data_IF_933159320248
#
_entry.id   IF_933159320248
#
_cell.length_a   1.000
_cell.length_b   1.000
_cell.length_c   1.000
_cell.angle_alpha   90.00
_cell.angle_beta   90.00
_cell.angle_gamma   90.00
#
_symmetry.space_group_name_H-M   'P 1'
#
loop_
_entity.id
_entity.type
_entity.pdbx_description
1 polymer ?
#
# COMPACT_ATOMS: atom_id res chain seq x y z
N UNK A 1 -37.92 1.69 19.22
CA UNK A 1 -37.52 1.48 18.32
C UNK A 1 -36.50 0.25 18.16
N UNK A 2 -36.30 -0.66 17.58
CA UNK A 2 -36.40 -1.42 17.74
C UNK A 2 -34.51 -1.67 16.61
N UNK A 3 -33.96 -2.35 17.30
CA UNK A 3 -32.47 -1.82 16.60
C UNK A 3 -31.96 -3.60 16.41
N UNK A 4 -32.02 -3.99 14.73
CA UNK A 4 -31.72 -5.63 14.63
C UNK A 4 -30.42 -5.58 14.50
N UNK A 5 -29.54 -4.45 13.74
CA UNK A 5 -28.02 -4.61 13.09
C UNK A 5 -27.23 -3.55 13.91
N UNK A 6 -25.94 -3.43 13.74
CA UNK A 6 -24.93 -2.49 13.87
C UNK A 6 -23.88 -2.71 13.31
N UNK A 7 -23.87 -1.75 11.77
CA UNK A 7 -23.00 -1.97 10.83
C UNK A 7 -21.64 -0.79 11.39
N UNK A 8 -20.55 -1.10 11.11
CA UNK A 8 -18.98 -0.49 12.07
C UNK A 8 -18.48 -0.71 10.87
N UNK A 9 -18.81 -0.53 9.58
CA UNK A 9 -18.09 0.23 8.37
C UNK A 9 -16.64 -1.05 8.42
N UNK A 10 -16.27 -0.36 7.12
CA UNK A 10 -14.56 -0.66 7.19
C UNK A 10 -13.76 -0.16 8.20
N UNK A 11 -11.87 0.73 7.86
CA UNK A 11 -11.28 1.22 7.89
C UNK A 11 -10.10 0.25 8.77
N UNK A 12 -10.30 -1.08 8.86
CA UNK A 12 -9.04 -1.92 10.00
C UNK A 12 -7.70 -1.80 8.58
N UNK A 13 -6.82 -1.66 9.46
CA UNK A 13 -5.73 -1.36 9.18
C UNK A 13 -4.73 -1.98 8.36
N UNK A 14 -3.81 -1.67 7.75
CA UNK A 14 -2.84 -2.62 7.05
C UNK A 14 -1.56 -2.18 7.06
N UNK A 15 -0.59 -3.16 7.58
CA UNK A 15 1.07 -2.71 7.38
C UNK A 15 1.11 -2.53 6.30
N UNK A 16 1.94 -1.03 5.90
CA UNK A 16 2.19 -0.52 4.48
C UNK A 16 3.55 -0.59 4.47
N UNK A 17 4.58 -0.28 6.12
CA UNK A 17 5.85 -0.30 6.69
C UNK A 17 5.96 -0.81 8.09
N UNK A 18 6.02 -0.37 8.95
CA UNK A 18 6.07 -0.77 10.56
C UNK A 18 4.85 -0.61 10.92
N UNK A 19 3.70 -0.54 10.55
CA UNK A 19 3.10 -0.41 10.96
C UNK A 19 2.53 -1.44 11.75
N UNK A 20 1.75 -1.63 13.08
CA UNK A 20 1.02 -2.74 13.93
C UNK A 20 -0.50 -2.70 13.83
N UNK A 21 -1.25 -2.55 12.77
CA UNK A 21 -2.88 -2.51 12.87
C UNK A 21 -2.87 -3.53 14.00
N UNK A 22 -4.08 -3.75 14.19
CA UNK A 22 -4.55 -4.79 14.94
C UNK A 22 -5.36 -5.82 14.33
N UNK A 23 -4.90 -7.12 14.58
CA UNK A 23 -5.31 -8.28 13.72
C UNK A 23 -6.64 -8.32 13.92
N UNK A 24 -7.72 -8.44 12.58
CA UNK A 24 -9.20 -8.86 12.47
C UNK A 24 -9.61 -9.64 13.42
N UNK A 25 -9.26 -10.42 13.86
CA UNK A 25 -9.37 -11.78 15.22
C UNK A 25 -9.70 -10.68 16.72
N UNK A 26 -8.70 -10.09 16.75
CA UNK A 26 -8.06 -9.33 17.94
C UNK A 26 -9.11 -7.96 18.33
N UNK A 27 -9.25 -7.45 16.80
CA UNK A 27 -10.34 -6.11 16.96
C UNK A 27 -11.97 -6.38 16.89
N UNK A 28 -12.31 -8.03 16.21
CA UNK A 28 -13.56 -8.29 16.46
C UNK A 28 -13.89 -8.60 17.95
N UNK A 29 -12.82 -10.05 18.34
CA UNK A 29 -12.69 -10.16 20.16
C UNK A 29 -12.70 -9.15 20.99
N UNK A 30 -12.24 -7.98 20.92
CA UNK A 30 -12.67 -7.05 21.69
C UNK A 30 -13.92 -6.10 21.82
N UNK A 31 -14.40 -6.12 20.55
CA UNK A 31 -16.01 -5.66 20.42
C UNK A 31 -16.96 -6.16 20.56
N UNK A 32 -16.72 -8.12 20.20
CA UNK A 32 -18.14 -8.36 20.94
C UNK A 32 -17.44 -8.34 22.53
N UNK A 33 -16.65 -8.52 23.23
CA UNK A 33 -16.21 -8.21 24.53
C UNK A 33 -17.23 -7.39 25.32
N UNK A 34 -16.97 -6.03 24.32
CA UNK A 34 -17.77 -4.95 24.86
C UNK A 34 -19.39 -5.08 24.64
N UNK A 35 -19.64 -5.54 23.60
CA UNK A 35 -21.23 -5.28 23.35
C UNK A 35 -21.73 -6.58 23.95
N UNK A 36 -21.17 -7.41 24.64
CA UNK A 36 -21.61 -8.34 25.16
C UNK A 36 -22.16 -7.80 26.70
N UNK A 37 -21.37 -6.23 27.06
CA UNK A 37 -21.74 -5.74 28.24
C UNK A 37 -23.07 -5.01 28.18
N UNK A 38 -23.37 -4.70 26.93
CA UNK A 38 -24.17 -3.47 26.55
C UNK A 38 -26.01 -5.14 26.22
N UNK A 39 -26.85 -4.41 27.34
CA UNK A 39 -28.29 -5.01 26.98
C UNK A 39 -28.62 -5.13 25.66
N UNK A 40 -29.45 -6.56 25.06
CA UNK A 40 -29.54 -7.19 23.88
C UNK A 40 -29.00 -6.58 22.54
N UNK A 41 -27.37 -6.46 23.21
CA UNK A 41 -25.98 -6.60 21.95
C UNK A 41 -25.98 -8.31 21.74
N UNK A 42 -26.14 -9.05 22.09
CA UNK A 42 -26.47 -10.22 22.27
C UNK A 42 -27.24 -10.73 20.85
N UNK A 43 -28.06 -9.50 20.75
CA UNK A 43 -29.33 -9.80 19.59
C UNK A 43 -28.85 -9.24 18.32
N UNK A 44 -27.58 -8.63 18.64
CA UNK A 44 -27.71 -7.68 17.16
C UNK A 44 -26.37 -8.38 16.29
N UNK A 45 -27.19 -8.39 14.87
CA UNK A 45 -26.46 -8.85 13.87
C UNK A 45 -25.68 -7.45 13.58
N UNK A 46 -24.22 -7.80 13.44
CA UNK A 46 -22.69 -7.21 13.17
C UNK A 46 -22.70 -7.04 11.61
N UNK A 47 -22.05 -6.11 11.12
CA UNK A 47 -21.89 -5.96 9.69
C UNK A 47 -20.47 -5.50 9.72
N UNK A 48 -19.79 -5.42 8.89
CA UNK A 48 -18.54 -5.09 8.18
C UNK A 48 -18.04 -4.69 7.22
N UNK A 49 -17.02 -3.58 6.62
CA UNK A 49 -17.32 -3.54 5.14
C UNK A 49 -15.69 -3.71 5.15
N UNK A 50 -14.91 -4.51 5.09
CA UNK A 50 -13.42 -4.32 4.84
C UNK A 50 -13.35 -4.76 3.57
N UNK A 51 -12.43 -3.21 3.36
CA UNK A 51 -11.88 -3.33 1.67
C UNK A 51 -10.68 -3.34 1.85
N UNK A 52 -9.76 -2.52 2.33
CA UNK A 52 -8.23 -2.43 2.21
C UNK A 52 -7.70 -3.57 3.05
N UNK A 53 -8.43 -4.26 4.39
CA UNK A 53 -7.45 -5.07 5.11
C UNK A 53 -7.68 -6.55 4.39
N UNK A 54 -8.19 -6.57 3.12
CA UNK A 54 -8.36 -7.66 2.39
C UNK A 54 -7.49 -7.63 1.44
N UNK A 55 -7.37 -6.39 0.71
CA UNK A 55 -7.04 -6.31 -0.79
C UNK A 55 -5.99 -5.67 -0.83
N UNK A 56 -5.49 -4.95 -0.13
CA UNK A 56 -4.38 -4.11 0.01
C UNK A 56 -2.63 -4.92 -0.72
N UNK A 57 -2.60 -5.84 0.59
CA UNK A 57 -1.31 -6.90 0.99
C UNK A 57 -1.60 -7.60 0.00
N UNK A 58 -2.48 -8.20 -0.98
CA UNK A 58 -2.45 -9.32 -1.71
C UNK A 58 -2.20 -8.76 -3.39
N UNK A 59 -2.76 -7.71 -3.65
CA UNK A 59 -1.93 -7.00 -5.04
C UNK A 59 -0.53 -6.37 -4.55
N UNK A 60 0.16 -6.60 -5.87
CA UNK A 60 1.64 -5.68 -6.02
C UNK A 60 1.23 -5.26 -7.71
N UNK A 61 2.15 -4.43 -7.88
CA UNK A 61 1.80 -3.10 -8.83
C UNK A 61 3.45 -4.09 -9.63
N UNK A 62 3.87 -4.22 -10.46
CA UNK A 62 5.01 -4.56 -11.50
C UNK A 62 5.39 -3.17 -12.31
N UNK A 63 6.58 -2.68 -12.36
CA UNK A 63 7.00 -1.82 -13.30
C UNK A 63 8.62 -1.97 -13.66
N UNK A 64 9.21 -1.77 -14.89
CA UNK A 64 9.93 -1.62 -15.46
C UNK A 64 10.84 -0.66 -14.89
N UNK A 65 12.13 -1.05 -15.08
CA UNK A 65 13.09 0.64 -14.43
C UNK A 65 13.09 0.54 -16.23
N UNK A 66 13.45 1.79 -16.92
CA UNK A 66 13.49 2.49 -18.00
C UNK A 66 14.93 2.91 -18.41
N UNK A 67 15.30 3.77 -17.14
CA UNK A 67 16.31 4.72 -17.32
C UNK A 67 16.57 4.62 -15.94
N UNK A 68 18.08 5.22 -15.82
CA UNK A 68 19.08 5.59 -14.05
C UNK A 68 19.33 6.89 -14.68
N UNK A 69 18.60 7.88 -14.10
CA UNK A 69 19.42 9.21 -14.42
C UNK A 69 20.23 9.58 -12.65
N UNK A 70 21.36 10.03 -12.80
CA UNK A 70 22.23 10.23 -11.71
C UNK A 70 21.46 11.84 -11.39
N UNK A 71 21.46 12.38 -10.56
CA UNK A 71 20.87 13.71 -10.10
C UNK A 71 22.21 14.22 -8.99
N UNK A 72 22.46 15.99 -9.29
CA UNK A 72 23.48 16.18 -8.15
C UNK A 72 22.98 16.06 -6.88
N UNK A 73 21.96 15.87 -6.44
CA UNK A 73 21.24 15.63 -5.23
C UNK A 73 20.52 14.40 -4.50
N UNK A 74 19.82 13.62 -5.92
CA UNK A 74 19.08 12.37 -6.21
C UNK A 74 19.19 11.62 -6.78
N UNK A 75 19.03 10.64 -7.19
CA UNK A 75 19.16 9.61 -8.46
C UNK A 75 17.52 9.58 -8.45
N UNK A 76 17.17 9.59 -10.03
CA UNK A 76 15.94 8.88 -10.27
C UNK A 76 15.71 7.56 -10.91
N UNK A 77 15.03 6.76 -10.71
CA UNK A 77 15.27 5.07 -11.09
C UNK A 77 13.30 5.91 -11.99
N UNK A 78 13.44 6.26 -13.01
CA UNK A 78 12.67 6.53 -14.23
C UNK A 78 11.88 4.71 -14.60
N UNK A 79 10.43 4.47 -14.29
CA UNK A 79 10.13 3.21 -14.34
C UNK A 79 8.71 3.36 -15.51
N UNK A 80 8.11 2.38 -15.91
CA UNK A 80 7.49 2.17 -16.78
C UNK A 80 5.64 2.68 -16.41
N UNK A 81 5.67 2.41 -15.26
CA UNK A 81 4.47 2.60 -14.26
C UNK A 81 4.03 4.08 -13.76
N UNK A 82 3.12 4.49 -13.36
CA UNK A 82 3.15 5.88 -13.10
C UNK A 82 1.81 6.40 -12.09
N UNK A 83 1.54 7.74 -11.60
CA UNK A 83 0.97 7.85 -10.93
C UNK A 83 -0.77 7.65 -11.16
N UNK A 84 -0.91 7.42 -12.74
CA UNK A 84 -2.01 7.24 -13.57
C UNK A 84 -2.41 5.28 -13.30
N UNK A 85 -1.44 4.53 -12.88
CA UNK A 85 -1.90 3.51 -12.28
C UNK A 85 -1.70 3.06 -10.95
N UNK A 86 -1.06 4.13 -10.34
CA UNK A 86 -0.91 3.45 -8.68
C UNK A 86 -1.09 5.47 -8.28
N UNK A 87 -1.82 6.10 -7.94
CA UNK A 87 -1.99 7.54 -7.36
C UNK A 87 -1.70 7.82 -5.97
N UNK A 88 -1.87 6.64 -5.30
CA UNK A 88 -1.90 6.98 -3.57
C UNK A 88 -0.59 7.90 -3.22
N UNK A 89 0.84 7.08 -3.61
CA UNK A 89 2.24 8.27 -3.47
C UNK A 89 2.00 9.52 -3.54
N UNK A 90 1.14 10.01 -4.62
CA UNK A 90 1.33 11.48 -5.36
C UNK A 90 0.16 12.00 -4.62
N UNK A 91 -1.08 11.41 -4.22
CA UNK A 91 -2.42 12.08 -4.09
C UNK A 91 -2.43 11.87 -2.03
N UNK A 92 -1.40 11.54 -1.76
CA UNK A 92 -1.61 11.17 -0.29
C UNK A 92 -0.48 11.43 0.33
N UNK A 93 0.85 10.96 -0.19
CA UNK A 93 2.39 11.10 0.40
C UNK A 93 2.22 9.85 0.82
N UNK A 94 1.64 8.48 0.24
CA UNK A 94 1.56 6.96 1.01
C UNK A 94 2.43 6.51 0.40
N UNK A 95 3.22 5.85 1.78
CA UNK A 95 4.70 5.42 1.19
C UNK A 95 3.83 3.65 0.97
N UNK A 96 4.62 3.17 0.05
CA UNK A 96 4.22 1.56 -0.26
C UNK A 96 5.61 1.13 -0.72
N UNK A 97 5.84 -0.08 -0.16
CA UNK A 97 7.36 -0.48 -0.14
C UNK A 97 7.64 -0.92 -1.72
N UNK A 98 9.09 -0.91 -2.40
CA UNK A 98 9.60 -1.26 -3.75
C UNK A 98 10.69 -1.68 -3.72
N UNK A 99 10.46 -3.08 -4.45
CA UNK A 99 11.34 -3.85 -3.61
C UNK A 99 11.92 -4.66 -5.15
N UNK A 100 13.63 -5.20 -5.47
CA UNK A 100 13.78 -5.66 -6.93
C UNK A 100 13.50 -6.97 -7.01
N UNK A 101 12.60 -7.45 -7.75
CA UNK A 101 12.03 -8.43 -8.45
C UNK A 101 12.59 -10.07 -8.20
N UNK A 102 13.88 -9.63 -8.98
CA UNK A 102 15.26 -10.78 -9.50
C UNK A 102 16.75 -9.63 -8.44
N UNK A 103 16.99 -10.66 -7.26
CA UNK A 103 18.10 -10.30 -6.56
C UNK A 103 18.99 -11.13 -6.60
N UNK A 104 19.40 -11.85 -8.01
CA UNK A 104 20.42 -12.98 -8.01
C UNK A 104 21.78 -12.50 -8.40
N UNK A 105 21.78 -11.25 -9.22
CA UNK A 105 22.79 -11.04 -9.77
C UNK A 105 23.12 -9.34 -9.03
N UNK A 106 23.94 -9.41 -8.85
CA UNK A 106 24.69 -8.37 -7.72
C UNK A 106 24.42 -7.32 -8.29
N UNK A 107 23.88 -6.16 -7.99
CA UNK A 107 23.83 -4.83 -8.03
C UNK A 107 24.67 -3.90 -6.89
N UNK A 108 25.20 -2.56 -7.46
CA UNK A 108 25.31 -1.69 -6.32
C UNK A 108 24.18 -1.25 -5.68
N UNK A 109 24.00 -0.88 -4.77
CA UNK A 109 22.87 -0.41 -3.99
C UNK A 109 23.05 1.41 -4.19
N UNK A 110 22.13 2.28 -4.47
CA UNK A 110 22.30 3.31 -4.43
C UNK A 110 20.73 3.91 -3.99
N UNK A 111 20.54 4.88 -3.85
CA UNK A 111 19.66 5.86 -3.55
C UNK A 111 18.50 6.36 -4.10
N UNK A 112 17.52 5.91 -4.82
CA UNK A 112 16.73 6.52 -5.70
C UNK A 112 15.36 7.03 -5.51
N UNK A 113 14.92 8.43 -5.96
CA UNK A 113 13.72 8.71 -6.32
C UNK A 113 12.94 7.87 -7.50
N UNK A 114 12.14 6.73 -6.98
CA UNK A 114 10.96 5.86 -8.23
C UNK A 114 10.07 6.75 -9.00
N UNK A 115 10.14 7.13 -10.36
CA UNK A 115 9.53 8.32 -10.45
C UNK A 115 8.98 7.50 -11.88
N UNK A 116 7.79 7.99 -12.61
CA UNK A 116 7.13 7.64 -13.66
C UNK A 116 6.67 8.45 -14.97
N UNK A 117 6.87 8.14 -16.37
CA UNK A 117 7.22 9.18 -16.95
C UNK A 117 6.44 10.12 -17.13
N UNK A 118 5.15 10.59 -16.48
CA UNK A 118 4.46 11.74 -16.32
C UNK A 118 4.58 12.83 -16.22
N UNK A 119 4.38 13.79 -17.37
CA UNK A 119 4.89 15.17 -17.08
C UNK A 119 4.47 16.15 -15.99
N UNK A 120 4.55 15.45 -14.85
CA UNK A 120 4.08 16.27 -13.43
C UNK A 120 5.04 15.78 -12.52
N UNK A 121 5.33 17.29 -11.49
CA UNK A 121 6.44 16.63 -10.59
C UNK A 121 5.90 15.76 -9.85
N UNK A 122 4.74 15.55 -9.24
CA UNK A 122 3.65 14.75 -8.89
C UNK A 122 3.82 13.37 -9.01
N UNK A 123 4.55 12.80 -9.70
CA UNK A 123 4.55 11.61 -10.74
C UNK A 123 5.61 10.81 -10.01
N UNK A 124 5.55 10.25 -8.47
CA UNK A 124 6.08 9.34 -7.76
C UNK A 124 5.72 8.16 -7.27
N UNK A 125 6.22 7.04 -7.36
CA UNK A 125 5.73 5.41 -6.58
C UNK A 125 6.49 5.84 -5.30
N UNK A 126 7.65 6.42 -4.95
CA UNK A 126 8.62 6.51 -3.92
C UNK A 126 9.54 7.23 -3.80
N UNK A 127 10.22 7.75 -2.93
CA UNK A 127 10.95 8.70 -2.93
C UNK A 127 11.99 7.92 -1.43
N UNK A 128 13.57 8.33 -1.96
CA UNK A 128 14.66 7.72 -0.80
C UNK A 128 14.74 6.18 -1.18
N UNK A 129 14.80 5.91 -1.58
CA UNK A 129 14.59 3.89 -2.15
C UNK A 129 16.25 3.55 -1.58
N UNK A 130 16.24 2.64 -0.75
CA UNK A 130 18.35 1.77 -1.50
C UNK A 130 17.32 0.69 -2.39
N UNK A 131 17.99 0.84 -3.76
CA UNK A 131 17.97 -0.23 -4.41
C UNK A 131 18.83 -0.33 -5.28
N UNK A 132 19.27 -1.69 -5.08
CA UNK A 132 20.30 -2.22 -5.76
C UNK A 132 19.50 -2.62 -7.75
N UNK A 133 19.93 -1.91 -8.61
CA UNK A 133 18.95 -2.48 -9.83
C UNK A 133 19.85 -1.54 -10.86
N UNK A 134 19.56 -2.41 -12.24
CA UNK A 134 19.86 -1.57 -13.13
C UNK A 134 18.69 -1.43 -14.02
N UNK A 135 18.73 -0.72 -15.50
CA UNK A 135 18.26 -0.46 -16.31
C UNK A 135 17.21 -1.95 -16.96
N UNK A 136 16.28 -2.15 -17.29
CA UNK A 136 15.77 -3.22 -17.30
C UNK A 136 15.25 -4.02 -16.58
N UNK A 137 15.26 -3.93 -14.89
CA UNK A 137 14.97 -4.62 -14.24
C UNK A 137 13.10 -4.18 -13.72
N UNK A 138 12.81 -5.33 -13.41
CA UNK A 138 11.84 -5.24 -12.64
C UNK A 138 11.62 -4.94 -11.27
N UNK A 139 10.76 -3.94 -10.86
CA UNK A 139 10.67 -3.84 -9.31
C UNK A 139 9.19 -3.94 -8.92
N UNK A 140 8.30 -4.24 -8.18
CA UNK A 140 7.42 -4.79 -6.95
C UNK A 140 6.94 -3.79 -6.24
N UNK A 141 6.11 -2.74 -6.51
CA UNK A 141 5.42 -2.10 -5.68
C UNK A 141 4.48 -2.73 -4.65
N UNK A 142 5.11 -2.71 -3.76
CA UNK A 142 3.76 -3.89 -2.57
C UNK A 142 2.70 -3.06 -1.94
N UNK A 143 1.64 -3.72 -1.57
CA UNK A 143 0.58 -3.35 -1.01
C UNK A 143 -0.34 -2.25 -1.88
N UNK A 144 -0.70 -2.76 -3.28
CA UNK A 144 -1.08 -2.03 -4.52
C UNK A 144 -2.58 -2.58 -4.64
N UNK A 145 -2.82 -3.52 -4.09
CA UNK A 145 -4.09 -4.32 -4.40
C UNK A 145 -5.41 -3.27 -3.66
N UNK A 146 -5.56 -2.84 -2.91
CA UNK A 146 -6.29 -1.82 -2.39
C UNK A 146 -6.32 -0.20 -3.18
N UNK A 147 -7.26 0.61 -3.70
CA UNK A 147 -6.71 1.48 -4.44
C UNK A 147 -5.80 2.22 -5.09
N UNK A 148 -5.23 1.16 -5.32
CA UNK A 148 -4.43 1.09 -6.85
C UNK A 148 -5.41 1.03 -7.96
N UNK A 149 -5.72 0.34 -8.44
CA UNK A 149 -5.99 0.17 -9.98
C UNK A 149 -7.63 1.11 -9.83
N UNK A 150 -8.03 1.23 -9.18
CA UNK A 150 -9.76 1.69 -9.14
C UNK A 150 -9.55 2.84 -8.53
N UNK A 151 -8.61 3.91 -8.77
CA UNK A 151 -8.10 5.15 -8.49
C UNK A 151 -7.23 5.28 -9.99
#
# INVERSE_FOLDING_TARGET
IEIDHLDLGGGLGVPYRDEKPPQPFDYASQLLARLSRWEGGEKLTLLFEPGRSIAANAGLMLTRVEFLKPGETKNFAIVDAAMNDLIRPALYQAWQAIVPVDTRQPRESATYDVVGPVCETGDFLGKERELAIAEGDLLAVRSAGAYGFVM
#
